data_IF_943718613931
#
_entry.id   IF_943718613931
#
_cell.length_a   1.000
_cell.length_b   1.000
_cell.length_c   1.000
_cell.angle_alpha   90.00
_cell.angle_beta   90.00
_cell.angle_gamma   90.00
#
_symmetry.space_group_name_H-M   'P 1'
#
loop_
_entity.id
_entity.type
_entity.pdbx_description
1 polymer ?
#
# COMPACT_ATOMS: atom_id res chain seq x y z
N UNK A 1 -9.45 -8.17 5.71
CA UNK A 1 -9.82 -7.02 4.99
C UNK A 1 -9.54 -5.88 6.53
N UNK A 2 -9.15 -4.67 6.01
CA UNK A 2 -8.26 -3.55 6.39
C UNK A 2 -9.15 -2.12 5.87
N UNK A 3 -9.24 -1.01 6.96
CA UNK A 3 -9.93 -0.39 6.26
C UNK A 3 -8.61 0.80 6.62
N UNK A 4 -8.85 1.87 5.25
CA UNK A 4 -7.70 2.22 4.86
C UNK A 4 -8.53 4.08 5.08
N UNK A 5 -8.17 4.91 5.48
CA UNK A 5 -8.61 5.83 5.60
C UNK A 5 -7.26 7.50 4.84
N UNK A 6 -7.71 8.02 4.51
CA UNK A 6 -6.98 9.25 3.24
C UNK A 6 -7.62 10.63 2.89
N UNK A 7 -7.50 11.62 3.52
CA UNK A 7 -7.64 12.58 3.09
C UNK A 7 -9.51 12.92 2.73
N UNK A 8 -10.43 12.23 3.93
CA UNK A 8 -11.56 12.11 4.24
C UNK A 8 -12.82 11.16 3.44
N UNK A 9 -12.07 10.33 2.78
CA UNK A 9 -12.19 8.89 2.06
C UNK A 9 -11.45 7.61 2.63
N UNK A 10 -13.02 6.47 2.39
CA UNK A 10 -11.92 5.64 3.37
C UNK A 10 -12.81 4.44 2.18
N UNK A 11 -11.72 3.38 2.29
CA UNK A 11 -11.66 2.27 1.74
C UNK A 11 -11.38 1.17 2.05
N UNK A 12 -12.17 -0.45 1.89
CA UNK A 12 -11.28 -1.67 2.52
C UNK A 12 -10.24 -2.27 1.55
N UNK A 13 -9.69 -2.43 1.84
CA UNK A 13 -8.32 -3.59 1.36
C UNK A 13 -8.62 -5.27 2.11
N UNK A 14 -8.90 -5.93 0.75
CA UNK A 14 -8.97 -7.28 0.99
C UNK A 14 -7.58 -7.68 0.87
N UNK A 15 -7.31 -8.22 2.28
CA UNK A 15 -5.70 -8.81 2.69
C UNK A 15 -6.19 -10.40 3.31
N UNK A 16 -5.30 -11.03 2.94
CA UNK A 16 -4.72 -13.06 3.51
C UNK A 16 -5.01 -12.47 5.32
N UNK A 17 -4.06 -11.72 5.83
CA UNK A 17 -4.02 -11.36 7.19
C UNK A 17 -3.65 -10.44 7.58
N UNK A 18 -3.87 -10.01 8.33
CA UNK A 18 -3.39 -8.74 9.33
C UNK A 18 -2.49 -9.17 10.29
N UNK A 19 -1.33 -8.72 10.01
CA UNK A 19 -0.02 -9.24 11.15
C UNK A 19 0.08 -8.15 12.41
N UNK A 20 -0.75 -6.97 12.54
CA UNK A 20 -0.33 -5.79 13.49
C UNK A 20 0.26 -5.11 13.37
N UNK A 21 1.37 -5.18 14.61
CA UNK A 21 2.50 -4.08 14.50
C UNK A 21 3.88 -4.75 14.70
N UNK A 22 4.16 -4.48 13.47
CA UNK A 22 5.90 -4.77 13.38
C UNK A 22 7.30 -3.91 13.87
N UNK A 23 8.37 -4.26 14.17
CA UNK A 23 9.47 -3.45 14.09
C UNK A 23 9.79 -3.50 12.37
N UNK A 24 10.33 -2.05 11.86
CA UNK A 24 10.36 -2.19 10.59
C UNK A 24 11.85 -1.23 10.29
N UNK A 25 12.66 -1.34 9.09
CA UNK A 25 13.75 -0.47 8.79
C UNK A 25 13.31 -0.27 7.65
N UNK A 26 12.94 1.33 7.44
CA UNK A 26 12.29 2.05 6.23
C UNK A 26 13.75 2.16 5.20
N UNK A 27 13.34 2.00 4.09
CA UNK A 27 13.84 2.01 2.53
C UNK A 27 13.81 2.23 1.11
N UNK A 28 14.46 3.12 0.85
CA UNK A 28 13.86 4.09 -0.24
C UNK A 28 13.80 2.60 -1.65
N UNK A 29 12.72 2.99 -1.73
CA UNK A 29 12.40 1.90 -3.39
C UNK A 29 13.68 1.25 -4.62
N UNK A 30 14.56 2.90 -4.85
CA UNK A 30 15.57 2.94 -5.81
C UNK A 30 15.01 2.81 -6.97
N UNK A 31 15.51 3.49 -7.75
CA UNK A 31 14.90 3.95 -9.49
C UNK A 31 14.32 3.44 -10.07
N UNK A 32 14.16 1.66 -9.23
CA UNK A 32 13.48 0.84 -10.60
C UNK A 32 12.08 0.90 -10.25
N UNK A 33 11.98 1.31 -9.21
CA UNK A 33 10.91 0.85 -8.01
C UNK A 33 9.71 2.30 -7.71
N UNK A 34 10.87 3.74 -7.96
CA UNK A 34 10.20 4.71 -7.05
C UNK A 34 8.67 5.43 -7.79
N UNK A 35 8.73 4.88 -8.74
CA UNK A 35 7.19 5.21 -9.91
C UNK A 35 5.98 4.69 -9.88
N UNK A 36 5.93 3.53 -8.57
CA UNK A 36 4.72 2.93 -8.77
C UNK A 36 3.71 3.35 -7.54
N UNK A 37 1.98 3.29 -9.14
CA UNK A 37 1.31 4.16 -8.23
C UNK A 37 0.74 3.28 -6.83
N UNK A 38 0.49 4.44 -5.62
CA UNK A 38 0.03 3.11 -4.26
C UNK A 38 0.95 3.18 -3.36
N UNK A 39 2.65 3.24 -3.76
CA UNK A 39 3.81 2.49 -3.12
C UNK A 39 4.52 3.81 -2.91
N UNK A 40 4.93 3.95 -1.44
CA UNK A 40 5.53 5.00 -1.00
C UNK A 40 7.07 4.97 -0.65
N UNK A 41 7.04 3.71 -0.24
CA UNK A 41 8.83 2.60 0.11
C UNK A 41 8.64 1.53 0.41
N UNK A 42 9.69 0.91 0.43
CA UNK A 42 10.16 -0.46 1.30
C UNK A 42 10.63 -0.60 2.52
N UNK A 43 10.06 -1.55 3.20
CA UNK A 43 10.39 -1.50 4.43
C UNK A 43 11.03 -2.98 4.71
N UNK A 44 12.17 -3.43 5.27
CA UNK A 44 12.63 -4.67 5.75
C UNK A 44 11.80 -4.95 7.65
N UNK A 45 11.23 -6.29 6.99
CA UNK A 45 10.75 -6.21 8.61
C UNK A 45 11.59 -7.37 9.33
N UNK A 46 11.35 -7.70 10.37
CA UNK A 46 12.48 -8.11 11.92
C UNK A 46 13.15 -9.73 11.21
N UNK A 47 12.01 -10.15 10.11
CA UNK A 47 12.49 -11.41 9.75
C UNK A 47 13.57 -11.33 8.27
N UNK A 48 13.98 -10.43 7.94
CA UNK A 48 14.80 -10.46 6.98
C UNK A 48 13.88 -9.93 5.45
N UNK A 49 12.31 -10.08 5.78
CA UNK A 49 11.33 -10.26 4.47
C UNK A 49 10.99 -8.80 4.00
N UNK A 50 11.33 -8.42 2.70
CA UNK A 50 10.63 -7.17 2.12
C UNK A 50 9.55 -6.95 1.83
N UNK A 51 9.11 -5.73 2.91
CA UNK A 51 7.07 -5.30 2.90
C UNK A 51 7.56 -4.18 1.95
N UNK A 52 6.37 -3.50 0.80
CA UNK A 52 6.03 -2.57 0.60
C UNK A 52 5.17 -1.43 1.63
N UNK A 53 5.83 -0.44 1.54
CA UNK A 53 4.70 0.98 2.57
C UNK A 53 3.84 1.23 0.97
N UNK A 54 2.53 0.59 1.49
CA UNK A 54 1.16 1.64 0.61
C UNK A 54 0.77 2.93 0.96
N UNK A 55 0.65 3.72 -0.17
CA UNK A 55 0.14 5.50 0.39
C UNK A 55 -1.18 4.84 -0.59
N UNK A 56 -2.04 5.42 0.73
CA UNK A 56 -3.58 5.31 0.57
C UNK A 56 -4.38 6.00 -0.82
N UNK A 57 -3.55 7.48 -0.88
CA UNK A 57 -4.12 8.19 -2.20
C UNK A 57 -4.10 7.34 -3.53
N UNK A 58 -2.61 7.61 -3.50
CA UNK A 58 -2.37 6.27 -5.00
C UNK A 58 -2.62 5.07 -5.23
N UNK A 59 -3.52 4.88 -3.68
CA UNK A 59 -4.38 3.53 -3.94
C UNK A 59 -5.47 3.71 -4.13
N UNK A 60 -6.32 4.87 -3.91
CA UNK A 60 -7.95 5.49 -3.50
C UNK A 60 -8.21 5.67 -5.43
N UNK A 61 -7.18 6.12 -6.25
CA UNK A 61 -6.84 6.81 -7.19
C UNK A 61 -7.03 5.66 -8.45
N UNK A 62 -5.93 4.83 -7.90
CA UNK A 62 -6.10 3.06 -9.00
C UNK A 62 -7.43 2.33 -8.85
N UNK A 63 -8.10 2.47 -7.43
CA UNK A 63 -9.29 2.29 -7.53
C UNK A 63 -10.49 2.97 -8.30
N UNK A 64 -10.44 3.93 -8.27
CA UNK A 64 -11.02 4.41 -9.46
C UNK A 64 -11.23 4.77 -10.45
N UNK A 65 -9.96 4.44 -10.87
CA UNK A 65 -9.42 4.17 -12.49
C UNK A 65 -9.92 3.04 -13.41
N UNK A 66 -10.30 2.08 -12.71
CA UNK A 66 -11.12 1.00 -12.11
C UNK A 66 -12.28 0.80 -12.19
N UNK A 67 -13.18 1.16 -12.04
CA UNK A 67 -14.37 1.65 -11.79
C UNK A 67 -15.01 2.12 -13.29
N UNK A 68 -14.76 2.24 -14.24
CA UNK A 68 -15.13 2.33 -15.55
C UNK A 68 -15.35 1.14 -16.50
N UNK A 69 -15.29 -0.10 -15.43
CA UNK A 69 -15.54 -1.18 -16.40
C UNK A 69 -16.94 -1.35 -16.34
N UNK A 70 -17.78 -1.10 -17.49
CA UNK A 70 -19.10 -1.31 -17.31
C UNK A 70 -19.29 -2.61 -17.04
N UNK A 71 -20.49 -2.77 -16.16
CA UNK A 71 -21.40 -4.23 -15.62
C UNK A 71 -21.83 -4.49 -16.88
#
# INVERSE_FOLDING_TARGET
MAVVDGEGRSKCLLVDKIIGKAEVVIKSLGDGLKNIKGVSAGAILGDGNIGLILDPEGLFELSEERSTIPM
#
